data_IF_715490387275
#
_entry.id   IF_715490387275
#
_cell.length_a   1.000
_cell.length_b   1.000
_cell.length_c   1.000
_cell.angle_alpha   90.00
_cell.angle_beta   90.00
_cell.angle_gamma   90.00
#
_symmetry.space_group_name_H-M   'P 1'
#
loop_
_entity.id
_entity.type
_entity.pdbx_description
1 polymer ?
#
# COMPACT_ATOMS: atom_id res chain seq x y z
N UNK A 1 5.48 15.89 15.20
CA UNK A 1 5.96 15.61 13.80
C UNK A 1 4.91 16.57 12.52
N UNK A 2 4.73 17.21 12.85
CA UNK A 2 4.03 17.88 11.83
C UNK A 2 4.67 17.04 10.11
N UNK A 3 3.63 16.60 9.43
CA UNK A 3 4.22 15.75 8.27
C UNK A 3 4.77 17.07 7.30
N UNK A 4 4.38 18.28 6.94
CA UNK A 4 4.57 19.08 6.41
C UNK A 4 6.47 19.72 6.73
N UNK A 5 6.77 19.58 7.62
CA UNK A 5 8.56 20.19 7.91
C UNK A 5 7.87 21.52 8.22
N UNK A 6 9.04 22.65 8.01
CA UNK A 6 8.79 23.81 7.47
C UNK A 6 7.84 23.98 6.03
N UNK A 7 7.49 25.40 6.00
CA UNK A 7 6.75 25.80 4.91
C UNK A 7 8.08 25.64 3.49
N UNK A 8 9.13 26.07 4.07
CA UNK A 8 10.47 26.40 3.18
C UNK A 8 10.99 24.99 2.59
N UNK A 9 10.35 23.44 3.17
CA UNK A 9 10.77 22.28 2.94
C UNK A 9 9.94 21.71 1.41
N UNK A 10 10.37 21.13 0.62
CA UNK A 10 10.39 20.40 -0.36
C UNK A 10 9.58 19.46 0.08
N UNK A 11 8.21 19.32 -1.00
CA UNK A 11 7.16 17.92 -0.37
C UNK A 11 7.60 17.07 0.39
N UNK A 12 7.01 16.31 0.76
CA UNK A 12 7.17 14.45 1.30
C UNK A 12 7.77 13.55 0.61
N UNK A 13 6.72 13.88 -0.63
CA UNK A 13 7.33 12.85 -2.07
C UNK A 13 8.42 13.21 -2.85
N UNK A 14 8.88 14.41 -2.72
CA UNK A 14 10.38 14.39 -2.82
C UNK A 14 11.90 14.24 -1.75
N UNK A 15 11.64 14.69 -0.47
CA UNK A 15 12.30 14.50 0.66
C UNK A 15 12.64 12.82 0.83
N UNK A 16 11.67 12.06 0.48
CA UNK A 16 11.64 10.56 1.13
C UNK A 16 11.43 9.83 0.18
N UNK A 17 11.41 9.98 -1.76
CA UNK A 17 11.47 8.98 -2.90
C UNK A 17 13.08 8.65 -2.36
N UNK A 18 12.48 6.76 -2.82
CA UNK A 18 13.37 5.74 -2.77
C UNK A 18 13.33 4.98 -3.51
N UNK A 19 14.09 4.34 -3.53
CA UNK A 19 14.11 3.29 -4.50
C UNK A 19 13.22 2.48 -4.79
N UNK A 20 12.89 1.91 -3.14
CA UNK A 20 12.08 0.69 -2.62
C UNK A 20 11.30 1.79 -2.05
N UNK A 21 9.67 1.21 -1.50
CA UNK A 21 8.81 2.09 -0.80
C UNK A 21 8.34 1.10 0.25
N UNK A 22 7.86 0.45 1.26
CA UNK A 22 7.76 -0.48 2.14
C UNK A 22 6.12 0.51 2.80
N UNK A 23 5.24 -0.81 2.62
CA UNK A 23 4.05 -0.16 3.31
C UNK A 23 3.00 -1.66 4.17
N UNK A 24 4.00 -1.62 5.38
CA UNK A 24 3.48 -2.87 6.14
C UNK A 24 2.54 -2.86 6.53
N UNK A 25 1.63 -3.34 6.78
CA UNK A 25 0.06 -3.60 7.74
C UNK A 25 -0.53 -2.41 7.59
N UNK A 26 -0.28 -1.15 6.68
CA UNK A 26 -0.59 -0.09 6.68
C UNK A 26 -2.21 0.34 5.91
N UNK A 27 -1.79 -0.49 4.63
CA UNK A 27 -3.22 -0.23 3.78
C UNK A 27 -4.59 -0.11 4.80
N UNK A 28 -4.78 -1.60 5.16
CA UNK A 28 -6.00 -2.05 5.81
C UNK A 28 -6.53 -1.21 6.34
N UNK A 29 -5.58 -0.15 7.08
CA UNK A 29 -6.11 0.76 8.12
C UNK A 29 -6.78 2.19 7.67
N UNK A 30 -6.12 2.45 6.75
CA UNK A 30 -6.63 3.45 5.77
C UNK A 30 -7.46 2.91 4.90
N UNK A 31 -7.83 2.14 4.39
CA UNK A 31 -9.23 1.59 4.03
C UNK A 31 -10.30 1.22 4.59
N UNK A 32 -10.33 1.11 5.85
CA UNK A 32 -11.20 -0.02 6.55
C UNK A 32 -11.75 0.92 7.67
N UNK A 33 -10.51 1.79 8.02
CA UNK A 33 -11.11 2.73 9.31
C UNK A 33 -11.11 4.27 8.24
N UNK A 34 -10.23 4.59 7.95
CA UNK A 34 -10.30 5.99 7.69
C UNK A 34 -10.73 6.51 6.42
N UNK A 35 -11.29 5.70 5.94
CA UNK A 35 -12.27 5.77 4.48
C UNK A 35 -11.30 6.47 3.10
N UNK A 36 -10.20 6.09 3.28
CA UNK A 36 -9.43 6.11 1.98
C UNK A 36 -9.68 5.04 0.50
N UNK A 37 -9.69 5.47 -0.40
CA UNK A 37 -9.20 4.95 -1.28
C UNK A 37 -8.40 3.88 -1.71
N UNK A 38 -8.50 2.58 -2.29
CA UNK A 38 -7.05 1.80 -2.70
C UNK A 38 -6.57 2.70 -3.44
N UNK A 39 -7.21 3.16 -5.00
CA UNK A 39 -6.61 3.87 -5.77
C UNK A 39 -5.62 5.10 -5.42
N UNK A 40 -6.48 5.62 -4.19
CA UNK A 40 -5.88 7.03 -3.60
C UNK A 40 -4.27 6.49 -2.87
N UNK A 41 -4.73 5.55 -2.27
CA UNK A 41 -3.68 4.84 -1.14
C UNK A 41 -2.52 4.48 -2.34
N UNK A 42 -2.89 3.64 -3.25
CA UNK A 42 -1.65 2.97 -4.37
C UNK A 42 -0.92 4.47 -5.25
N UNK A 43 -1.56 5.33 -5.38
CA UNK A 43 -1.08 6.55 -5.93
C UNK A 43 -0.33 7.01 -5.31
N UNK A 44 -0.64 7.44 -3.93
CA UNK A 44 0.08 8.33 -3.44
C UNK A 44 1.60 7.24 -2.46
N UNK A 45 1.31 5.66 -2.51
CA UNK A 45 3.00 4.80 -2.69
C UNK A 45 3.81 4.87 -3.83
N UNK A 46 3.03 5.16 -4.84
CA UNK A 46 3.95 4.95 -6.18
C UNK A 46 4.66 6.51 -6.32
N UNK A 47 4.60 7.57 -5.88
CA UNK A 47 5.08 8.57 -5.74
C UNK A 47 6.59 8.30 -4.77
N UNK A 48 6.40 7.89 -3.36
CA UNK A 48 7.44 7.82 -2.72
C UNK A 48 8.30 6.42 -3.33
N UNK A 49 8.19 5.91 -4.69
CA UNK A 49 9.12 4.94 -5.15
C UNK A 49 9.27 4.93 -6.31
N UNK A 50 11.05 4.93 -6.39
CA UNK A 50 11.41 4.41 -7.87
C UNK A 50 11.56 3.66 -9.07
N UNK A 51 11.44 2.19 -8.12
CA UNK A 51 11.74 1.33 -8.55
C UNK A 51 10.86 0.11 -8.07
N UNK A 52 10.65 -0.05 -7.10
CA UNK A 52 9.96 -1.14 -6.97
C UNK A 52 9.05 -0.42 -5.44
N UNK A 53 7.95 -1.18 -5.05
CA UNK A 53 7.10 -1.58 -3.46
C UNK A 53 7.02 -2.92 -3.51
N UNK A 54 6.21 -2.73 -1.71
CA UNK A 54 6.23 -4.12 -1.06
C UNK A 54 5.20 -3.53 -0.02
N UNK A 55 4.29 -4.09 -0.27
CA UNK A 55 2.80 -3.43 0.47
C UNK A 55 2.39 -4.93 1.42
N UNK A 56 1.97 -4.47 2.49
CA UNK A 56 1.38 -5.99 2.90
C UNK A 56 -0.19 -5.93 2.98
N UNK A 57 -0.64 -6.72 2.45
CA UNK A 57 -2.22 -6.98 2.32
C UNK A 57 -2.67 -8.15 3.58
N UNK A 58 -3.72 -7.62 4.27
CA UNK A 58 -4.15 -8.16 5.39
C UNK A 58 -5.57 -9.23 5.00
N UNK A 59 -6.21 -10.38 4.81
CA UNK A 59 -7.42 -10.86 3.81
C UNK A 59 -8.28 -10.61 5.15
N UNK A 60 -7.72 -10.64 6.61
CA UNK A 60 -8.71 -11.13 8.12
C UNK A 60 -9.44 -8.88 8.32
N UNK A 61 -8.84 -8.15 7.49
CA UNK A 61 -8.93 -6.30 7.70
C UNK A 61 -8.30 -6.18 8.65
N UNK A 62 -8.76 -5.97 9.69
CA UNK A 62 -8.82 -5.13 11.20
C UNK A 62 -8.35 -6.07 12.37
N UNK A 63 -8.67 -7.47 11.94
CA UNK A 63 -8.00 -8.09 12.62
C UNK A 63 -7.04 -8.26 14.02
N UNK A 64 -6.96 -8.34 15.40
CA UNK A 64 -6.10 -8.06 16.36
C UNK A 64 -6.32 -9.27 17.29
N UNK A 65 -5.53 -9.89 17.77
CA UNK A 65 -5.41 -11.06 18.59
C UNK A 65 -6.00 -10.64 19.90
N UNK A 66 -6.08 -9.59 20.31
CA UNK A 66 -6.97 -8.79 21.59
C UNK A 66 -8.15 -8.49 21.31
N UNK A 67 -8.94 -8.59 20.23
CA UNK A 67 -10.31 -7.72 19.63
C UNK A 67 -10.75 -9.08 18.85
N UNK A 68 -10.18 -9.73 18.30
CA UNK A 68 -10.52 -10.81 17.39
C UNK A 68 -10.97 -10.22 15.58
N UNK A 69 -11.78 -10.57 14.85
CA UNK A 69 -12.04 -9.99 13.55
C UNK A 69 -13.09 -9.16 13.71
N UNK A 70 -13.36 -8.04 13.35
CA UNK A 70 -14.16 -7.31 12.52
C UNK A 70 -14.12 -8.21 11.23
N UNK A 71 -15.71 -8.46 10.99
CA UNK A 71 -15.74 -9.43 9.45
C UNK A 71 -15.51 -7.85 8.81
N UNK A 72 -14.44 -8.23 7.71
CA UNK A 72 -13.72 -7.92 6.64
C UNK A 72 -14.47 -7.59 5.53
N UNK A 73 -15.38 -6.08 4.85
CA UNK A 73 -16.23 -6.11 3.92
C UNK A 73 -15.92 -7.30 2.39
N UNK A 74 -17.23 -8.11 1.79
CA UNK A 74 -16.93 -9.11 1.23
C UNK A 74 -16.15 -8.71 0.25
N UNK A 75 -16.27 -7.75 -0.59
CA UNK A 75 -15.24 -7.16 -1.43
C UNK A 75 -13.60 -7.29 -1.31
N UNK A 76 -13.38 -7.45 0.22
CA UNK A 76 -11.99 -6.96 0.62
C UNK A 76 -11.15 -8.01 0.46
N UNK A 77 -11.13 -8.92 -1.00
CA UNK A 77 -10.52 -10.07 -1.10
C UNK A 77 -8.70 -9.86 -1.55
N UNK A 78 -8.27 -10.74 -1.37
CA UNK A 78 -6.17 -11.07 -1.93
C UNK A 78 -7.16 -10.64 -3.73
N UNK A 79 -8.02 -11.36 -4.02
CA UNK A 79 -8.12 -11.14 -5.25
C UNK A 79 -8.45 -9.21 -5.73
N UNK A 80 -9.31 -9.33 -5.20
CA UNK A 80 -9.62 -7.54 -5.11
C UNK A 80 -8.39 -7.07 -5.22
N UNK A 81 -7.15 -6.92 -3.84
CA UNK A 81 -6.55 -6.18 -3.97
C UNK A 81 -5.21 -6.95 -5.13
N UNK A 82 -4.99 -7.52 -5.05
CA UNK A 82 -4.52 -8.11 -6.57
C UNK A 82 -4.78 -7.31 -7.54
N UNK A 83 -5.94 -6.92 -8.42
CA UNK A 83 -6.78 -6.17 -9.00
C UNK A 83 -6.29 -4.95 -8.89
N UNK A 84 -6.50 -4.25 -8.01
CA UNK A 84 -6.25 -3.14 -7.65
C UNK A 84 -4.60 -2.38 -7.84
N UNK A 85 -3.83 -3.37 -7.53
CA UNK A 85 -2.05 -2.85 -7.31
C UNK A 85 -1.41 -3.54 -8.44
N UNK A 86 -2.38 -4.46 -9.59
CA UNK A 86 -1.68 -4.15 -10.72
C UNK A 86 -2.36 -3.08 -11.83
N UNK A 87 -3.05 -1.87 -11.38
CA UNK A 87 -3.48 -0.84 -11.71
C UNK A 87 -2.39 0.06 -11.90
N UNK A 88 -1.60 0.13 -10.73
CA UNK A 88 -0.65 0.59 -10.44
C UNK A 88 0.79 0.88 -10.60
N UNK A 89 0.77 -0.99 -10.10
CA UNK A 89 2.29 -1.91 -10.17
C UNK A 89 2.60 -2.52 -10.85
N UNK A 90 3.46 -3.38 -11.93
CA UNK A 90 3.93 -4.02 -12.66
C UNK A 90 4.18 -5.63 -11.15
N UNK A 91 3.35 -6.13 -10.93
CA UNK A 91 2.90 -7.01 -10.53
C UNK A 91 4.85 -8.43 -10.38
N UNK A 92 5.64 -8.17 -9.65
CA UNK A 92 6.67 -9.41 -9.74
C UNK A 92 5.78 -10.88 -8.76
N UNK A 93 5.49 -10.79 -7.79
CA UNK A 93 4.96 -11.49 -6.91
C UNK A 93 4.54 -11.34 -5.93
N UNK A 94 3.64 -12.32 -5.38
CA UNK A 94 2.99 -12.42 -4.01
C UNK A 94 3.98 -13.44 -2.76
N UNK A 95 3.97 -12.73 -1.79
CA UNK A 95 4.16 -13.87 -0.52
C UNK A 95 3.17 -13.90 0.52
N UNK A 96 2.74 -15.22 0.91
CA UNK A 96 2.34 -15.56 1.78
C UNK A 96 2.76 -15.67 3.23
N UNK A 97 3.16 -14.66 4.01
CA UNK A 97 3.64 -14.78 5.12
C UNK A 97 3.38 -15.54 6.07
N UNK A 98 2.17 -15.49 6.16
CA UNK A 98 1.52 -16.46 7.10
C UNK A 98 -0.14 -16.60 6.71
N UNK A 99 -1.43 -17.06 7.71
CA UNK A 99 -2.60 -16.91 7.37
C UNK A 99 -3.30 -15.55 7.29
N UNK A 100 -2.69 -14.82 8.04
CA UNK A 100 -3.54 -13.25 8.05
C UNK A 100 -2.78 -12.25 7.22
N UNK A 101 -1.29 -12.35 6.56
CA UNK A 101 -0.64 -11.68 5.74
C UNK A 101 -0.25 -11.98 4.95
N UNK A 102 0.33 -11.26 3.49
CA UNK A 102 0.52 -11.53 2.08
C UNK A 102 1.68 -10.03 1.73
N UNK A 103 2.56 -10.44 1.17
CA UNK A 103 3.72 -9.38 1.02
C UNK A 103 3.23 -9.14 -1.14
N UNK A 104 2.94 -8.23 -0.58
CA UNK A 104 2.65 -8.05 -2.40
C UNK A 104 4.06 -6.84 -2.72
N UNK A 105 4.75 -7.78 -3.65
CA UNK A 105 5.54 -6.73 -4.80
C UNK A 105 5.53 -6.70 -6.11
N UNK A 106 6.20 -5.27 -6.55
CA UNK A 106 5.94 -4.96 -7.99
C UNK A 106 6.89 -3.88 -8.44
N UNK A 107 7.10 -3.50 -9.64
CA UNK A 107 7.79 -2.81 -10.10
C UNK A 107 6.97 -1.36 -9.87
N UNK A 108 7.39 -0.13 -9.85
CA UNK A 108 6.64 0.92 -10.84
C UNK A 108 6.61 1.40 -11.94
N UNK A 109 5.27 1.53 -12.43
CA UNK A 109 5.09 1.92 -13.92
C UNK A 109 5.64 3.39 -14.16
N UNK A 110 6.88 3.10 -14.84
CA UNK A 110 7.08 4.22 -15.23
C UNK A 110 6.79 4.74 -16.59
N UNK A 111 5.73 6.49 -16.53
CA UNK A 111 5.71 6.86 -17.84
C UNK A 111 6.96 6.54 -18.92
N UNK A 112 6.56 5.74 -19.52
CA UNK A 112 8.01 5.92 -20.86
C UNK A 112 7.85 7.53 -21.66
N UNK A 113 7.99 8.81 -20.56
CA UNK A 113 8.38 9.70 -21.56
C UNK A 113 9.43 9.16 -22.67
N UNK A 114 8.65 8.85 -24.05
CA UNK A 114 9.88 9.66 -25.04
C UNK A 114 10.28 10.27 -25.15
#
# INVERSE_FOLDING_TARGET
>A
MYPNGNIKDVPPKERFRSDIACCLATTHHLLLTQGYSIDKIFETIRTYANKYVFIEFMPKGLYSKKYGSQKAPDWYTTEWFRMNFMKYFVLRGEIKLNEIRYLFWGGVLTNKTS
#
